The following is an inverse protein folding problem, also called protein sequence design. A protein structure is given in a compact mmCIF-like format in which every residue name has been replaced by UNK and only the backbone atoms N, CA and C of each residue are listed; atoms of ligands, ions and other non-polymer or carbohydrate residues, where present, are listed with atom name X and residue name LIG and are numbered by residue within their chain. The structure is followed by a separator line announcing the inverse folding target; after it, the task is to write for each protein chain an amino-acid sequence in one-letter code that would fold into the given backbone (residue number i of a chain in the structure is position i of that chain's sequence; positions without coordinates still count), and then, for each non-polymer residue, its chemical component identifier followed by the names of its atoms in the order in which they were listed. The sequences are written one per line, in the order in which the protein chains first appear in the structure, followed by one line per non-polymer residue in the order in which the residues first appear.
data_IF_498183872569
#
_entry.id   IF_498183872569
#
_cell.length_a   1.000
_cell.length_b   1.000
_cell.length_c   1.000
_cell.angle_alpha   90.00
_cell.angle_beta   90.00
_cell.angle_gamma   90.00
#
_symmetry.space_group_name_H-M   'P 1'
#
loop_
_entity.id
_entity.type
_entity.pdbx_description
1 polymer ?
#
# COMPACT_ATOMS: atom_id res chain seq x y z
N UNK A 1 19.18 32.13 -34.55
CA UNK A 1 18.47 30.80 -35.58
C UNK A 1 18.72 29.85 -35.30
N UNK A 2 19.16 28.27 -34.85
CA UNK A 2 19.45 27.44 -35.00
C UNK A 2 19.48 26.67 -36.21
N UNK A 3 20.32 26.97 -37.24
CA UNK A 3 20.06 25.60 -38.27
C UNK A 3 20.16 24.40 -38.58
N UNK A 4 18.57 23.70 -38.21
CA UNK A 4 18.62 22.33 -37.97
C UNK A 4 18.42 21.50 -39.89
N UNK A 5 19.08 20.61 -39.85
CA UNK A 5 18.70 19.72 -40.84
C UNK A 5 17.62 18.97 -40.45
N UNK A 6 17.20 19.06 -42.32
CA UNK A 6 15.93 18.05 -42.15
C UNK A 6 15.79 17.01 -41.28
N UNK A 7 17.02 16.08 -41.54
CA UNK A 7 17.80 14.62 -40.25
C UNK A 7 16.92 15.16 -38.97
N UNK A 8 18.11 16.22 -38.59
CA UNK A 8 17.95 16.49 -37.17
C UNK A 8 16.65 16.73 -36.56
N UNK A 9 15.75 17.57 -37.54
CA UNK A 9 14.52 18.28 -37.26
C UNK A 9 13.06 16.99 -36.67
N UNK A 10 13.00 15.94 -38.38
CA UNK A 10 12.71 14.99 -37.66
C UNK A 10 12.86 14.11 -36.69
N UNK A 11 14.37 13.80 -35.80
CA UNK A 11 14.52 13.05 -34.53
C UNK A 11 13.84 13.72 -33.81
N UNK A 12 14.26 14.81 -33.68
CA UNK A 12 14.44 16.00 -32.24
C UNK A 12 12.66 16.51 -32.52
N UNK A 13 11.42 15.81 -33.11
CA UNK A 13 10.07 16.15 -33.62
C UNK A 13 9.59 15.05 -33.17
N UNK A 14 10.32 13.36 -33.31
CA UNK A 14 9.66 12.46 -32.78
C UNK A 14 9.88 12.01 -31.93
N UNK A 15 10.96 12.66 -31.14
CA UNK A 15 11.41 12.05 -29.86
C UNK A 15 10.49 12.91 -28.56
N UNK A 16 10.36 14.18 -29.40
CA UNK A 16 9.34 15.27 -28.57
C UNK A 16 8.02 14.43 -28.54
N UNK A 17 7.63 14.18 -29.48
CA UNK A 17 6.18 13.76 -29.36
C UNK A 17 6.14 11.93 -28.92
N UNK A 18 7.59 11.31 -28.54
CA UNK A 18 7.42 10.29 -27.39
C UNK A 18 7.09 10.27 -26.41
N UNK A 19 7.54 11.95 -26.04
CA UNK A 19 8.02 12.25 -24.40
C UNK A 19 6.33 12.75 -24.29
N UNK A 20 5.93 13.27 -25.12
CA UNK A 20 4.39 14.10 -24.58
C UNK A 20 3.40 12.98 -24.87
N UNK A 21 3.74 11.96 -25.32
CA UNK A 21 2.71 10.84 -25.06
C UNK A 21 2.76 9.93 -23.72
N UNK A 22 3.76 10.10 -23.10
CA UNK A 22 3.71 9.53 -22.04
C UNK A 22 3.17 9.51 -21.07
N UNK A 23 2.26 8.31 -20.89
CA UNK A 23 0.91 8.64 -19.92
C UNK A 23 1.62 8.84 -18.41
N UNK A 24 0.66 9.90 -17.61
CA UNK A 24 0.79 10.18 -16.23
C UNK A 24 1.17 9.38 -15.57
N UNK A 25 0.52 8.28 -15.77
CA UNK A 25 0.53 6.91 -14.28
C UNK A 25 1.75 6.42 -14.70
N UNK A 26 2.49 6.15 -15.35
CA UNK A 26 3.71 5.57 -15.65
C UNK A 26 5.39 6.86 -15.07
N UNK A 27 4.33 7.93 -14.66
CA UNK A 27 5.36 9.24 -13.96
C UNK A 27 4.52 9.26 -12.92
N UNK A 28 3.62 8.69 -12.47
CA UNK A 28 3.32 8.79 -10.72
C UNK A 28 3.74 7.72 -9.69
N UNK A 29 3.85 8.46 -9.02
CA UNK A 29 4.79 7.33 -7.76
C UNK A 29 4.29 6.69 -7.16
N UNK A 30 4.78 5.31 -7.05
CA UNK A 30 4.23 3.80 -6.68
C UNK A 30 3.64 3.84 -5.75
N UNK A 31 2.17 3.66 -5.54
CA UNK A 31 1.94 3.69 -4.36
C UNK A 31 1.87 2.09 -3.33
N UNK A 32 2.63 1.97 -2.36
CA UNK A 32 2.66 1.05 -1.56
C UNK A 32 1.28 0.39 -1.99
N UNK A 33 1.41 -0.95 -1.81
CA UNK A 33 0.38 -1.62 -1.89
C UNK A 33 -0.18 -1.91 -0.39
N UNK A 34 -1.83 -1.72 -0.56
CA UNK A 34 -2.82 -1.55 0.65
C UNK A 34 -2.58 -3.20 1.74
N UNK A 35 -2.07 -2.78 2.69
CA UNK A 35 -1.64 -4.06 3.96
C UNK A 35 -3.39 -4.68 4.60
N UNK A 36 -3.55 -5.90 4.19
CA UNK A 36 -4.77 -6.33 4.56
C UNK A 36 -4.52 -6.94 5.91
N UNK A 37 -5.17 -6.60 6.75
CA UNK A 37 -5.09 -7.33 8.04
C UNK A 37 -5.64 -8.46 8.47
N UNK A 38 -4.90 -9.54 8.92
CA UNK A 38 -6.09 -10.88 9.09
C UNK A 38 -6.66 -11.08 9.91
N UNK A 39 -7.54 -11.98 9.02
CA UNK A 39 -8.83 -12.00 9.84
C UNK A 39 -9.44 -12.74 10.65
N UNK A 40 -9.76 -12.42 11.66
CA UNK A 40 -9.82 -13.10 12.84
C UNK A 40 -11.86 -13.85 13.05
N UNK A 41 -12.56 -14.86 12.70
CA UNK A 41 -13.50 -15.14 12.92
C UNK A 41 -13.84 -15.84 14.15
N UNK A 42 -14.75 -15.28 14.68
CA UNK A 42 -15.54 -16.27 15.97
C UNK A 42 -16.41 -17.56 15.76
N UNK A 43 -14.97 -18.58 16.46
CA UNK A 43 -15.71 -19.73 16.67
C UNK A 43 -16.50 -20.18 17.95
N UNK A 44 -17.56 -21.35 17.31
CA UNK A 44 -18.56 -21.40 18.82
C UNK A 44 -17.31 -22.03 19.93
N UNK A 45 -17.25 -21.22 21.50
CA UNK A 45 -16.80 -21.42 22.13
C UNK A 45 -15.22 -21.34 22.46
N UNK A 46 -14.46 -20.88 21.38
CA UNK A 46 -12.82 -20.51 21.41
C UNK A 46 -13.17 -19.04 21.62
N UNK A 47 -12.71 -17.89 22.68
CA UNK A 47 -12.15 -16.85 22.69
C UNK A 47 -10.98 -16.33 21.86
N UNK A 48 -11.30 -15.01 21.46
CA UNK A 48 -10.65 -14.21 20.41
C UNK A 48 -9.70 -13.67 21.39
N UNK A 49 -8.14 -14.06 21.45
CA UNK A 49 -7.19 -13.26 22.08
C UNK A 49 -6.95 -11.94 21.23
N UNK A 50 -6.78 -11.10 22.16
CA UNK A 50 -6.04 -9.97 21.72
C UNK A 50 -4.95 -9.52 22.97
N UNK A 51 -3.56 -9.55 22.58
CA UNK A 51 -2.99 -9.12 23.03
C UNK A 51 -2.21 -7.66 22.28
N UNK A 52 -2.44 -6.97 23.27
CA UNK A 52 -1.85 -5.31 23.15
C UNK A 52 -0.03 -5.43 23.46
N UNK A 53 0.41 -4.91 22.13
CA UNK A 53 2.18 -4.93 22.53
C UNK A 53 2.59 -3.84 21.31
N UNK A 54 3.77 -3.62 21.67
CA UNK A 54 4.29 -2.95 21.30
C UNK A 54 4.61 -3.61 19.74
N UNK A 55 5.21 -3.11 18.89
CA UNK A 55 5.52 -3.51 17.47
C UNK A 55 6.43 -2.43 16.68
N UNK A 56 7.62 -3.10 15.86
CA UNK A 56 8.42 -2.15 14.62
C UNK A 56 7.36 -2.12 13.50
N UNK A 57 6.76 -1.21 12.86
CA UNK A 57 6.16 -1.30 11.44
C UNK A 57 6.88 0.01 10.69
N UNK A 58 6.95 -0.04 9.50
CA UNK A 58 7.37 0.80 8.40
C UNK A 58 5.96 1.37 7.70
N UNK A 59 5.90 2.28 8.50
CA UNK A 59 4.71 2.79 8.27
C UNK A 59 5.22 4.43 6.64
N UNK A 60 6.16 4.47 6.36
CA UNK A 60 6.56 4.93 5.11
C UNK A 60 7.45 3.70 4.03
N UNK A 61 6.91 2.56 4.35
CA UNK A 61 7.55 1.73 3.72
C UNK A 61 8.91 1.01 3.35
N UNK A 62 9.97 1.96 4.42
CA UNK A 62 11.40 1.95 4.67
C UNK A 62 11.50 1.91 6.10
N UNK A 63 11.30 2.53 6.90
CA UNK A 63 11.85 2.88 8.03
C UNK A 63 10.69 2.16 9.46
N UNK A 64 11.46 1.50 10.09
CA UNK A 64 10.80 0.68 10.85
C UNK A 64 10.34 1.38 12.35
N UNK A 65 9.27 1.92 12.40
CA UNK A 65 9.32 2.67 13.54
C UNK A 65 8.31 1.65 14.92
N UNK A 66 8.60 2.24 16.16
CA UNK A 66 8.00 1.40 17.36
C UNK A 66 6.53 2.04 17.21
N UNK A 67 5.23 1.22 17.69
CA UNK A 67 3.95 1.49 17.38
C UNK A 67 3.42 0.76 17.87
N UNK A 68 1.97 0.96 18.52
CA UNK A 68 1.51 0.00 19.33
C UNK A 68 0.02 -0.51 18.58
N UNK A 69 -0.34 -1.87 18.59
CA UNK A 69 -0.73 -3.11 18.16
C UNK A 69 -1.74 -4.32 18.78
N UNK A 70 -1.90 -5.09 18.25
CA UNK A 70 -2.66 -6.09 18.40
C UNK A 70 -2.30 -7.29 17.96
N UNK A 71 -1.45 -8.13 18.15
CA UNK A 71 -1.48 -9.71 18.55
C UNK A 71 -0.56 -9.30 17.17
N UNK A 72 0.97 -8.25 17.33
CA UNK A 72 1.67 -8.09 16.33
C UNK A 72 1.90 -7.40 15.50
N UNK A 73 0.28 -6.74 15.05
CA UNK A 73 0.49 -6.05 13.85
C UNK A 73 0.22 -4.51 14.23
N UNK A 74 0.35 -3.31 13.01
CA UNK A 74 0.12 -2.09 13.55
C UNK A 74 -1.19 -2.15 13.05
N UNK A 75 -2.06 -1.15 14.28
CA UNK A 75 -3.33 -1.73 14.46
C UNK A 75 -3.90 -2.79 15.03
N UNK A 76 -3.88 -4.03 14.13
CA UNK A 76 -4.68 -5.48 14.97
C UNK A 76 -5.12 -6.21 13.59
N UNK A 77 -6.06 -6.95 14.03
CA UNK A 77 -6.78 -7.95 13.23
C UNK A 77 -8.25 -7.45 12.64
N UNK A 78 -8.85 -7.80 12.02
CA UNK A 78 -10.22 -7.55 11.57
C UNK A 78 -11.02 -8.75 12.45
N UNK A 79 -11.70 -8.58 12.70
CA UNK A 79 -12.53 -9.20 13.91
C UNK A 79 -13.87 -9.09 13.17
N UNK A 80 -14.27 -10.21 12.54
CA UNK A 80 -15.96 -11.01 11.79
C UNK A 80 -16.53 -11.95 13.22
N UNK A 81 -17.87 -10.97 13.74
CA UNK A 81 -18.52 -11.67 14.12
C UNK A 81 -20.00 -11.50 13.46
N UNK A 82 -20.85 -12.64 13.30
CA UNK A 82 -21.99 -13.03 13.13
C UNK A 82 -23.37 -12.58 13.98
N UNK A 83 -24.03 -11.28 13.52
CA UNK A 83 -25.61 -11.51 13.94
C UNK A 83 -25.59 -12.70 14.95
N UNK A 84 -26.37 -12.43 16.74
CA UNK A 84 -26.88 -13.00 17.27
C UNK A 84 -25.65 -14.11 18.15
N UNK A 85 -24.05 -13.92 17.12
CA UNK A 85 -23.23 -14.88 17.56
C UNK A 85 -22.71 -14.06 19.34
N UNK A 86 -22.24 -15.15 20.41
CA UNK A 86 -21.31 -15.02 21.24
C UNK A 86 -20.05 -15.14 21.33
N UNK A 87 -19.29 -13.58 21.66
CA UNK A 87 -17.99 -13.55 21.39
C UNK A 87 -17.57 -13.10 22.40
N UNK A 88 -16.35 -14.22 23.06
CA UNK A 88 -15.49 -13.86 24.88
C UNK A 88 -14.70 -12.99 23.92
N UNK A 89 -13.99 -11.48 24.70
CA UNK A 89 -12.73 -11.70 24.21
C UNK A 89 -11.78 -11.31 25.61
#
# INVERSE_FOLDING_TARGET
MPRLSRRQLLKTAAISTALSTVPAPLLAASREKLVVPPLIEVRRGRPIVLTMQETNYPLDGSHNVTVWGFNGNYLGPTIKIKSGSFAKL
#
